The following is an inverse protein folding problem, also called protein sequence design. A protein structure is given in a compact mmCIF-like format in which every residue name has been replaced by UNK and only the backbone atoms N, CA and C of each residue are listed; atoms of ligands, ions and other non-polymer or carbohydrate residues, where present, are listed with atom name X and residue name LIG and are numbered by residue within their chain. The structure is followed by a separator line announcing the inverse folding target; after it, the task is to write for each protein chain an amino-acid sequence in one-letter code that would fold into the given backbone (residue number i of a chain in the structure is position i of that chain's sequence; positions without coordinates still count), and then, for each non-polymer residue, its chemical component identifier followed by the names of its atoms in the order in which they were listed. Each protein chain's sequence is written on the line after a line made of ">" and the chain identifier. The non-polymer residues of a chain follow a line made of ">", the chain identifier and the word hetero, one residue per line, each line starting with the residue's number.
data_IF_500905343674
#
_entry.id   IF_500905343674
#
_cell.length_a   1.000
_cell.length_b   1.000
_cell.length_c   1.000
_cell.angle_alpha   90.00
_cell.angle_beta   90.00
_cell.angle_gamma   90.00
#
_symmetry.space_group_name_H-M   'P 1'
#
loop_
_entity.id
_entity.type
_entity.pdbx_description
1 polymer ?
#
# COMPACT_ATOMS: atom_id res chain seq x y z
N UNK A 1 -30.19 -11.81 -48.72
CA UNK A 1 -29.48 -10.60 -48.44
C UNK A 1 -29.19 -10.21 -47.53
N UNK A 2 -27.79 -9.96 -47.61
CA UNK A 2 -27.19 -10.59 -45.98
C UNK A 2 -28.12 -9.74 -45.04
N UNK A 3 -28.40 -10.64 -43.59
CA UNK A 3 -28.70 -9.76 -42.19
C UNK A 3 -28.27 -11.08 -40.69
N UNK A 4 -26.99 -11.07 -41.23
CA UNK A 4 -25.84 -12.19 -40.31
C UNK A 4 -24.83 -11.22 -39.52
N UNK A 5 -25.56 -9.55 -39.09
CA UNK A 5 -23.98 -9.40 -38.83
C UNK A 5 -24.59 -8.67 -37.32
N UNK A 6 -25.16 -9.52 -36.62
CA UNK A 6 -25.00 -9.28 -35.15
C UNK A 6 -23.70 -9.75 -34.63
N UNK A 7 -23.00 -9.25 -35.13
CA UNK A 7 -21.37 -9.43 -34.57
C UNK A 7 -21.44 -8.64 -32.38
N UNK A 8 -22.81 -9.73 -31.93
CA UNK A 8 -22.46 -9.69 -30.72
C UNK A 8 -21.21 -9.88 -29.72
N UNK A 9 -20.06 -9.59 -29.50
CA UNK A 9 -19.46 -9.76 -28.74
C UNK A 9 -18.55 -8.17 -28.37
N UNK A 10 -19.04 -7.36 -27.59
CA UNK A 10 -18.35 -6.68 -26.75
C UNK A 10 -18.25 -6.35 -25.42
N UNK A 11 -17.89 -7.74 -24.56
CA UNK A 11 -16.81 -7.48 -23.35
C UNK A 11 -15.77 -8.14 -22.88
N UNK A 12 -14.64 -7.44 -22.94
CA UNK A 12 -13.96 -7.67 -22.02
C UNK A 12 -13.02 -6.38 -21.31
N UNK A 13 -13.51 -4.77 -22.06
CA UNK A 13 -12.78 -3.51 -21.45
C UNK A 13 -13.45 -2.82 -20.30
N UNK A 14 -15.03 -3.20 -20.51
CA UNK A 14 -15.39 -2.26 -18.99
C UNK A 14 -15.00 -3.39 -17.90
N UNK A 15 -15.64 -4.47 -17.83
CA UNK A 15 -14.90 -5.19 -16.72
C UNK A 15 -13.50 -4.85 -16.15
N UNK A 16 -12.73 -4.83 -16.94
CA UNK A 16 -11.29 -4.88 -16.18
C UNK A 16 -10.81 -3.51 -15.91
N UNK A 17 -11.66 -2.54 -16.52
CA UNK A 17 -11.06 -0.62 -15.65
C UNK A 17 -12.00 -0.61 -14.71
N UNK A 18 -13.03 -1.52 -14.34
CA UNK A 18 -13.64 -1.12 -12.95
C UNK A 18 -12.74 -1.99 -11.70
N UNK A 19 -11.83 -3.26 -12.09
CA UNK A 19 -11.41 -3.75 -11.40
C UNK A 19 -10.44 -2.72 -10.82
N UNK A 20 -9.56 -2.77 -11.67
CA UNK A 20 -8.70 -1.77 -11.06
C UNK A 20 -8.87 0.14 -10.39
N UNK A 21 -9.92 0.06 -10.93
CA UNK A 21 -10.55 1.40 -10.05
C UNK A 21 -10.62 0.99 -8.08
N UNK A 22 -11.06 -0.19 -8.34
CA UNK A 22 -10.96 -0.83 -7.27
C UNK A 22 -10.00 -0.71 -6.08
N UNK A 23 -9.00 -1.73 -6.86
CA UNK A 23 -7.91 -2.11 -6.32
C UNK A 23 -7.20 -0.88 -5.84
N UNK A 24 -7.18 0.45 -6.75
CA UNK A 24 -6.59 1.27 -6.17
C UNK A 24 -6.92 2.05 -5.00
N UNK A 25 -8.28 2.15 -5.03
CA UNK A 25 -9.35 2.45 -3.83
C UNK A 25 -8.99 1.57 -2.54
N UNK A 26 -8.76 0.55 -2.48
CA UNK A 26 -8.47 -0.57 -1.75
C UNK A 26 -7.17 -0.23 -0.61
N UNK A 27 -5.92 -0.12 -1.94
CA UNK A 27 -4.76 0.50 -1.67
C UNK A 27 -4.36 1.74 -0.94
N UNK A 28 -5.13 2.44 -1.35
CA UNK A 28 -5.63 3.92 -0.91
C UNK A 28 -6.01 3.96 0.39
N UNK A 29 -7.07 3.80 0.43
CA UNK A 29 -7.80 3.39 1.93
C UNK A 29 -6.82 2.52 3.21
N UNK A 30 -6.07 1.22 2.53
CA UNK A 30 -5.39 0.66 3.51
C UNK A 30 -4.57 1.51 4.22
N UNK A 31 -3.89 2.10 3.07
CA UNK A 31 -2.38 3.15 3.66
C UNK A 31 -2.71 4.45 4.79
N UNK A 32 -4.17 4.76 4.67
CA UNK A 32 -4.78 5.91 5.48
C UNK A 32 -4.78 5.21 6.50
N UNK A 33 -5.26 4.04 6.45
CA UNK A 33 -5.40 3.04 7.88
C UNK A 33 -4.64 2.82 8.05
N UNK A 34 -3.47 2.48 7.78
CA UNK A 34 -2.13 2.36 8.25
C UNK A 34 -1.16 3.87 9.02
N UNK A 35 -1.16 4.83 7.98
CA UNK A 35 -1.38 6.14 8.61
C UNK A 35 -1.56 6.33 9.63
N UNK A 36 -2.68 6.45 9.99
CA UNK A 36 -3.59 6.37 11.12
C UNK A 36 -3.39 5.95 12.18
N UNK A 37 -2.99 4.52 11.90
CA UNK A 37 -2.50 3.09 12.83
C UNK A 37 -1.00 3.93 13.68
N UNK A 38 -0.46 4.42 12.87
CA UNK A 38 1.22 5.13 12.98
C UNK A 38 0.66 6.31 13.82
N UNK A 39 -0.29 7.13 13.75
CA UNK A 39 -0.47 8.26 14.43
C UNK A 39 -0.75 7.85 15.53
N UNK A 40 -1.56 6.56 15.89
CA UNK A 40 -2.52 6.57 16.82
C UNK A 40 -1.08 6.07 18.06
N UNK A 41 -0.24 5.03 17.41
CA UNK A 41 0.92 4.31 18.26
C UNK A 41 1.96 5.69 18.65
N UNK A 42 1.83 6.80 18.16
CA UNK A 42 2.69 8.02 18.29
C UNK A 42 2.26 8.79 19.50
N UNK A 43 0.99 8.60 19.55
CA UNK A 43 0.01 9.48 20.58
C UNK A 43 0.17 8.24 21.53
N UNK A 44 0.01 7.04 21.99
CA UNK A 44 -0.09 6.19 22.94
C UNK A 44 1.73 6.30 23.10
N UNK A 45 2.81 6.41 22.09
CA UNK A 45 4.22 6.72 22.72
C UNK A 45 4.71 8.11 23.47
N UNK A 46 3.47 8.78 23.59
CA UNK A 46 3.92 9.86 23.95
C UNK A 46 3.15 10.16 25.32
N UNK A 47 1.84 9.88 25.45
CA UNK A 47 1.36 8.75 26.44
C UNK A 47 1.99 8.50 27.72
N UNK A 48 2.50 7.09 27.18
CA UNK A 48 3.01 6.48 27.76
C UNK A 48 4.92 6.94 28.26
N UNK A 49 5.11 7.79 27.50
CA UNK A 49 6.63 8.50 27.94
C UNK A 49 6.20 9.48 29.29
N UNK A 50 5.08 10.00 28.96
CA UNK A 50 4.25 10.88 30.14
C UNK A 50 3.94 10.54 31.68
N UNK A 51 3.20 9.14 31.33
CA UNK A 51 2.69 8.59 32.26
C UNK A 51 3.11 7.27 33.57
N UNK A 52 4.24 6.71 32.54
CA UNK A 52 5.07 5.57 33.27
C UNK A 52 6.62 6.15 33.24
N UNK A 53 7.44 5.58 34.01
CA UNK A 53 8.38 5.75 34.44
C UNK A 53 9.33 4.83 33.29
N UNK A 54 10.36 5.31 32.50
CA UNK A 54 11.00 4.54 31.41
C UNK A 54 11.88 3.92 31.78
N UNK A 55 12.69 2.75 31.27
CA UNK A 55 14.05 2.28 31.55
C UNK A 55 14.75 3.53 31.24
N UNK A 56 14.56 3.28 30.17
CA UNK A 56 15.44 4.78 29.20
C UNK A 56 14.57 5.86 28.56
N UNK A 57 14.97 7.18 28.79
CA UNK A 57 14.38 8.48 28.54
C UNK A 57 15.09 8.43 26.96
N UNK A 58 16.17 7.96 26.84
CA UNK A 58 16.88 8.21 25.74
C UNK A 58 16.06 7.36 24.16
N UNK A 59 16.01 6.07 24.60
CA UNK A 59 15.35 4.85 24.12
C UNK A 59 13.77 5.19 23.42
N UNK A 60 13.11 5.34 24.49
CA UNK A 60 11.98 5.73 24.43
C UNK A 60 11.48 7.11 23.45
N UNK A 61 12.36 8.64 23.55
CA UNK A 61 11.88 9.35 22.70
C UNK A 61 13.12 9.19 21.01
N UNK A 62 14.17 8.63 21.53
CA UNK A 62 14.19 7.92 19.91
C UNK A 62 13.16 6.83 18.66
N UNK A 63 12.23 5.74 19.58
CA UNK A 63 11.41 5.32 19.45
C UNK A 63 10.86 6.77 18.84
N UNK A 64 9.83 7.21 19.60
CA UNK A 64 8.84 8.21 19.31
C UNK A 64 9.42 8.97 17.91
N UNK A 65 10.13 9.65 17.71
CA UNK A 65 11.35 10.07 16.73
C UNK A 65 11.04 9.45 15.31
N UNK A 66 10.98 7.73 15.55
CA UNK A 66 11.44 6.89 14.48
C UNK A 66 10.17 6.85 14.12
N UNK A 67 8.62 6.65 14.54
CA UNK A 67 7.38 6.39 14.90
C UNK A 67 6.91 7.32 13.70
N UNK A 68 7.51 8.73 14.49
CA UNK A 68 6.95 9.95 13.92
C UNK A 68 7.37 10.08 12.30
N UNK A 69 9.04 9.75 11.60
CA UNK A 69 9.03 10.05 10.86
C UNK A 69 8.30 8.77 9.82
N UNK A 70 8.21 7.63 10.33
CA UNK A 70 7.48 6.61 9.86
C UNK A 70 5.86 6.89 9.49
N UNK A 71 5.51 7.84 10.05
CA UNK A 71 3.97 8.28 10.48
C UNK A 71 3.86 9.05 9.27
N UNK A 72 4.38 10.46 8.87
CA UNK A 72 4.91 11.05 7.77
C UNK A 72 5.19 10.86 6.62
N UNK A 73 6.05 9.75 6.87
CA UNK A 73 6.46 9.12 5.56
C UNK A 73 5.23 8.34 4.92
N UNK A 74 4.12 7.53 5.52
CA UNK A 74 3.21 6.84 5.27
C UNK A 74 2.15 7.71 4.91
N UNK A 75 2.09 8.63 5.60
CA UNK A 75 1.28 9.71 5.06
C UNK A 75 1.88 10.54 3.99
N UNK A 76 2.26 10.41 3.49
CA UNK A 76 2.83 11.16 2.51
C UNK A 76 2.65 10.41 0.98
N UNK A 77 3.35 8.84 1.17
CA UNK A 77 2.51 7.80 0.62
C UNK A 77 1.20 7.65 0.11
N UNK A 78 0.53 7.79 1.45
CA UNK A 78 -0.97 7.61 1.38
C UNK A 78 -1.61 9.07 0.42
N UNK A 79 -1.08 10.14 0.63
CA UNK A 79 -1.82 11.19 -0.21
C UNK A 79 -1.63 11.60 -1.44
N UNK A 80 0.09 10.55 -2.12
CA UNK A 80 1.02 10.43 -3.00
C UNK A 80 -0.38 9.57 -3.78
N UNK A 81 -1.00 8.63 -3.13
CA UNK A 81 -1.88 7.50 -3.77
C UNK A 81 -2.77 8.36 -4.01
N UNK A 82 -3.47 9.31 -3.27
CA UNK A 82 -4.85 9.74 -4.06
C UNK A 82 -4.02 10.61 -4.94
N UNK A 83 -3.34 11.23 -5.15
CA UNK A 83 -2.56 11.91 -6.45
C UNK A 83 -1.87 11.10 -7.36
N UNK A 84 -2.00 9.37 -7.46
CA UNK A 84 -1.84 8.61 -8.26
C UNK A 84 -0.27 8.87 -8.79
N UNK A 85 0.34 9.50 -7.82
CA UNK A 85 1.94 10.12 -8.08
C UNK A 85 3.11 8.44 -8.30
N UNK A 86 3.48 8.90 -9.34
CA UNK A 86 4.40 7.02 -9.72
C UNK A 86 5.10 6.83 -9.02
N UNK A 87 5.80 7.42 -7.83
CA UNK A 87 6.97 7.11 -6.92
C UNK A 87 6.02 6.18 -5.59
N UNK A 88 4.56 6.73 -5.88
CA UNK A 88 3.99 6.08 -4.23
C UNK A 88 3.79 4.76 -4.47
N UNK A 89 4.03 3.89 -5.77
CA UNK A 89 3.94 2.43 -5.80
C UNK A 89 5.32 2.15 -5.57
N UNK A 90 6.81 2.24 -5.62
CA UNK A 90 7.67 2.21 -4.82
C UNK A 90 7.92 1.89 -3.25
N UNK A 91 7.25 3.24 -2.78
CA UNK A 91 7.21 3.71 -1.54
C UNK A 91 6.38 2.76 -0.45
N UNK A 92 5.12 2.15 -1.27
CA UNK A 92 4.28 1.57 -0.57
C UNK A 92 4.91 0.32 -0.13
N UNK A 93 5.01 -0.07 -1.53
CA UNK A 93 5.91 -1.66 -1.10
C UNK A 93 6.90 -2.16 0.01
N UNK A 94 7.72 -0.73 -0.59
CA UNK A 94 8.86 -0.84 0.52
C UNK A 94 8.20 -1.06 1.96
N UNK A 95 7.53 0.26 2.34
CA UNK A 95 6.50 -0.04 3.45
C UNK A 95 5.61 -1.42 4.01
N UNK A 96 5.13 -1.98 3.25
CA UNK A 96 4.68 -3.26 3.14
C UNK A 96 5.90 -4.41 3.54
N UNK A 97 6.63 -4.43 2.95
CA UNK A 97 8.03 -5.11 3.20
C UNK A 97 8.44 -5.00 4.72
N UNK A 98 8.70 -3.48 5.39
CA UNK A 98 9.06 -3.26 6.81
C UNK A 98 7.77 -3.73 7.61
N UNK A 99 6.57 -4.17 7.45
CA UNK A 99 5.39 -4.21 7.66
C UNK A 99 5.27 -5.58 7.88
N UNK A 100 5.43 -5.88 7.13
CA UNK A 100 5.95 -7.45 7.11
C UNK A 100 7.27 -8.32 8.00
N UNK A 101 8.48 -7.13 8.35
CA UNK A 101 9.33 -7.86 8.78
C UNK A 101 8.99 -7.59 9.91
N UNK A 102 8.45 -6.20 10.62
CA UNK A 102 7.86 -5.86 12.19
C UNK A 102 6.79 -7.26 12.62
N UNK A 103 6.00 -7.75 11.87
CA UNK A 103 5.06 -8.75 11.52
C UNK A 103 5.86 -10.35 11.95
N UNK A 104 6.67 -10.23 11.28
CA UNK A 104 7.65 -11.49 11.41
C UNK A 104 8.26 -11.74 12.90
N UNK A 105 8.71 -10.51 13.46
CA UNK A 105 9.41 -9.75 14.64
C UNK A 105 8.35 -10.02 15.99
N UNK A 106 6.81 -9.80 15.33
CA UNK A 106 5.66 -10.43 16.70
C UNK A 106 5.40 -11.54 16.66
N UNK A 107 5.54 -12.64 16.11
CA UNK A 107 5.78 -14.05 16.04
C UNK A 107 6.92 -14.45 16.94
N UNK A 108 8.03 -14.04 17.01
CA UNK A 108 9.20 -14.51 17.82
C UNK A 108 9.41 -13.85 19.00
N UNK A 109 10.41 -14.59 19.79
CA UNK A 109 10.84 -13.68 21.08
C UNK A 109 9.92 -14.25 22.50
N UNK A 110 10.79 -13.64 23.20
CA UNK A 110 10.22 -13.88 24.46
C UNK A 110 8.90 -13.41 25.13
N UNK A 111 8.69 -12.46 24.35
CA UNK A 111 7.44 -11.24 24.05
C UNK A 111 6.37 -11.68 23.09
N UNK A 112 6.77 -12.84 22.24
CA UNK A 112 6.09 -12.93 21.03
C UNK A 112 4.33 -12.76 20.89
N UNK A 113 3.77 -11.91 20.44
CA UNK A 113 2.54 -11.81 20.24
C UNK A 113 2.11 -11.72 19.19
N UNK A 114 1.35 -13.33 18.87
CA UNK A 114 0.32 -13.83 17.78
C UNK A 114 -0.07 -13.40 16.95
N UNK A 115 -1.05 -12.37 17.92
CA UNK A 115 -2.46 -11.41 17.76
C UNK A 115 -2.02 -10.34 17.06
N UNK A 116 -0.81 -9.52 17.57
CA UNK A 116 -0.42 -8.21 16.60
C UNK A 116 0.36 -9.01 15.49
N UNK A 117 1.21 -10.11 15.19
CA UNK A 117 1.81 -10.38 14.11
C UNK A 117 1.13 -10.64 12.65
N UNK A 118 -0.48 -11.38 13.12
CA UNK A 118 -1.67 -11.22 12.72
C UNK A 118 -2.17 -10.49 11.50
N UNK A 119 -2.43 -9.32 12.64
CA UNK A 119 -2.62 -7.66 12.45
C UNK A 119 -2.41 -6.82 11.31
N UNK A 120 -0.59 -7.25 11.50
CA UNK A 120 0.46 -6.61 10.67
C UNK A 120 0.45 -7.47 9.48
N UNK A 121 0.98 -8.88 9.69
CA UNK A 121 0.77 -9.37 8.19
C UNK A 121 -0.50 -9.26 7.09
N UNK A 122 -1.70 -9.35 7.75
CA UNK A 122 -2.66 -9.63 7.07
C UNK A 122 -2.97 -8.22 5.89
N UNK A 123 -3.12 -7.12 6.26
CA UNK A 123 -2.89 -5.89 5.38
C UNK A 123 -1.66 -5.83 4.19
N UNK A 124 -0.82 -6.31 4.91
CA UNK A 124 0.76 -5.72 3.91
C UNK A 124 0.50 -6.81 3.10
N UNK A 125 0.46 -8.49 3.03
CA UNK A 125 0.41 -9.28 2.13
C UNK A 125 -0.70 -8.68 1.12
N UNK A 126 -1.94 -8.19 1.98
CA UNK A 126 -2.74 -7.80 0.64
C UNK A 126 -2.98 -6.96 0.23
N UNK A 127 -2.28 -5.58 0.41
CA UNK A 127 -1.81 -4.17 -0.37
C UNK A 127 -0.58 -4.71 -0.97
N UNK A 128 0.50 -5.79 -0.74
CA UNK A 128 1.63 -6.14 -1.98
C UNK A 128 0.79 -6.85 -2.95
N UNK A 129 -0.30 -7.91 -2.46
CA UNK A 129 -0.45 -8.83 -3.53
C UNK A 129 -1.68 -8.12 -4.57
N UNK A 130 -2.09 -6.79 -4.54
CA UNK A 130 -3.31 -5.49 -4.83
C UNK A 130 -2.11 -4.92 -6.13
N UNK A 131 -0.69 -4.55 -5.07
CA UNK A 131 0.13 -3.72 -5.91
C UNK A 131 0.95 -4.91 -6.83
N UNK A 132 1.05 -5.92 -6.79
CA UNK A 132 2.08 -6.93 -7.45
C UNK A 132 0.67 -7.26 -8.66
N UNK A 133 -0.69 -7.49 -8.87
CA UNK A 133 -1.27 -8.30 -9.43
C UNK A 133 -1.05 -7.46 -10.94
N UNK A 134 -1.38 -8.64 -11.91
CA UNK A 134 -0.79 -8.01 -13.36
C UNK A 134 -2.08 -6.85 -13.83
N UNK A 135 -3.25 -6.83 -13.68
CA UNK A 135 -4.42 -6.06 -14.11
C UNK A 135 -4.18 -4.25 -14.01
N UNK A 136 -3.46 -4.05 -12.66
CA UNK A 136 -2.84 -3.02 -12.18
C UNK A 136 -1.65 -2.12 -12.85
N UNK A 137 -0.95 -3.30 -13.46
CA UNK A 137 -0.12 -3.06 -14.47
C UNK A 137 -0.14 -2.08 -15.50
N UNK A 138 -1.10 -2.68 -16.20
CA UNK A 138 -1.61 -2.26 -17.26
C UNK A 138 -2.39 -0.93 -18.02
N UNK A 139 -2.75 -0.50 -16.32
CA UNK A 139 -2.96 1.25 -16.39
C UNK A 139 -2.17 2.00 -16.55
N UNK A 140 -1.04 1.60 -16.07
CA UNK A 140 0.72 2.39 -16.37
C UNK A 140 1.28 2.34 -17.71
N UNK A 141 0.58 1.39 -18.42
CA UNK A 141 1.31 1.62 -19.92
C UNK A 141 0.10 2.81 -20.76
N UNK A 142 1.25 3.67 -21.12
CA UNK A 142 0.56 5.06 -21.87
C UNK A 142 0.20 4.15 -23.60
N UNK A 143 -0.88 4.67 -24.03
CA UNK A 143 -1.36 4.44 -25.45
C UNK A 143 -0.34 4.85 -26.82
N UNK A 144 0.78 4.57 -26.68
CA UNK A 144 1.39 5.14 -27.89
C UNK A 144 2.94 4.63 -28.62
N UNK A 145 3.11 3.45 -28.40
CA UNK A 145 3.86 2.79 -29.00
C UNK A 145 3.63 1.92 -29.92
N UNK A 146 2.10 1.68 -30.06
CA UNK A 146 1.63 0.69 -31.13
C UNK A 146 1.54 1.36 -32.43
N UNK A 147 1.38 2.76 -32.52
CA UNK A 147 1.38 3.95 -33.71
C UNK A 147 2.51 3.93 -34.32
N UNK A 148 4.21 3.50 -33.72
CA UNK A 148 4.99 3.61 -34.28
C UNK A 148 5.58 2.36 -35.07
N UNK A 149 4.81 1.63 -35.60
CA UNK A 149 5.05 1.13 -36.95
C UNK A 149 6.44 2.01 -38.01
N UNK A 150 7.24 1.55 -38.38
CA UNK A 150 8.02 2.74 -39.64
C UNK A 150 7.50 1.97 -40.62
N UNK A 151 6.29 2.44 -41.27
CA UNK A 151 5.52 2.45 -42.89
C UNK A 151 7.00 3.08 -43.50
N UNK A 152 8.08 2.29 -43.84
CA UNK A 152 8.69 2.58 -45.16
C UNK A 152 10.11 1.94 -44.84
N UNK A 153 9.89 0.59 -45.85
CA UNK A 153 10.88 0.29 -46.75
C UNK A 153 10.09 -0.31 -47.77
#
# INVERSE_FOLDING_TARGET
>A
MNQDRADGDMPPAASVSGGVRAALIVVTAVLFLEAAALVAIVVWLVVDLLALQPSSYATAVALIVLVVIGAVWVGAVAIGSLRRAPWTRAAAIVWQILQVSIAVGAFQGLFARPDVGWLLLVPAVTVIGLLLWPPVRLAYARPGDVDRAPDGA
#
